data_IF_226432449489
#
_entry.id   IF_226432449489
#
_cell.length_a   1.000
_cell.length_b   1.000
_cell.length_c   1.000
_cell.angle_alpha   90.00
_cell.angle_beta   90.00
_cell.angle_gamma   90.00
#
_symmetry.space_group_name_H-M   'P 1'
#
loop_
_entity.id
_entity.type
_entity.pdbx_description
1 polymer ?
#
# COMPACT_ATOMS: atom_id res chain seq x y z
N UNK A 1 3.31 -26.71 -13.53
CA UNK A 1 2.44 -26.24 -13.98
C UNK A 1 2.10 -25.97 -15.47
N UNK A 2 1.73 -26.37 -16.36
CA UNK A 2 1.85 -25.96 -18.01
C UNK A 2 2.03 -24.43 -18.17
N UNK A 3 2.57 -24.19 -19.24
CA UNK A 3 3.30 -22.51 -19.62
C UNK A 3 1.27 -21.78 -19.73
N UNK A 4 0.22 -22.55 -20.06
CA UNK A 4 -1.22 -21.71 -19.87
C UNK A 4 -1.28 -21.64 -18.81
N UNK A 5 -1.20 -22.59 -17.83
CA UNK A 5 -1.91 -22.23 -16.12
C UNK A 5 -0.82 -21.44 -15.77
N UNK A 6 -0.07 -20.50 -16.10
CA UNK A 6 1.13 -20.05 -15.42
C UNK A 6 0.77 -18.19 -16.03
N UNK A 7 0.50 -18.25 -17.49
CA UNK A 7 0.20 -17.21 -17.98
C UNK A 7 -1.31 -16.68 -17.47
N UNK A 8 -2.52 -17.97 -17.09
CA UNK A 8 -3.83 -17.47 -16.46
C UNK A 8 -3.32 -16.85 -15.16
N UNK A 9 -2.57 -17.76 -14.20
CA UNK A 9 -2.15 -16.98 -13.01
C UNK A 9 -1.97 -15.79 -13.25
N UNK A 10 -0.60 -15.28 -13.70
CA UNK A 10 0.02 -13.71 -13.73
C UNK A 10 -1.11 -12.83 -14.26
N UNK A 11 -2.06 -13.28 -14.57
CA UNK A 11 -3.26 -12.41 -15.33
C UNK A 11 -4.18 -12.11 -14.32
N UNK A 12 -4.25 -13.19 -13.01
CA UNK A 12 -5.63 -12.87 -12.55
C UNK A 12 -4.79 -12.23 -11.00
N UNK A 13 -3.44 -12.68 -10.72
CA UNK A 13 -2.77 -12.07 -9.95
C UNK A 13 -2.79 -10.05 -10.27
N UNK A 14 -2.22 -10.04 -11.61
CA UNK A 14 -2.44 -8.50 -11.97
C UNK A 14 -3.79 -7.99 -12.06
N UNK A 15 -4.60 -8.13 -12.92
CA UNK A 15 -6.21 -8.05 -12.57
C UNK A 15 -6.25 -7.48 -10.73
N UNK A 16 -6.29 -8.36 -9.88
CA UNK A 16 -6.62 -8.38 -8.64
C UNK A 16 -5.39 -6.90 -8.03
N UNK A 17 -4.22 -7.01 -8.88
CA UNK A 17 -3.20 -5.88 -8.36
C UNK A 17 -3.87 -4.11 -8.78
N UNK A 18 -4.35 -4.49 -10.10
CA UNK A 18 -4.71 -3.45 -10.38
C UNK A 18 -6.05 -2.96 -9.77
N UNK A 19 -6.84 -3.76 -9.55
CA UNK A 19 -8.41 -3.36 -8.41
C UNK A 19 -7.81 -2.83 -7.04
N UNK A 20 -6.53 -3.52 -6.52
CA UNK A 20 -6.45 -2.91 -5.00
C UNK A 20 -5.89 -1.44 -5.80
N UNK A 21 -5.10 -1.45 -6.44
CA UNK A 21 -4.73 0.37 -6.40
C UNK A 21 -5.67 0.96 -6.73
N UNK A 22 -6.87 0.86 -7.39
CA UNK A 22 -7.73 1.29 -7.82
C UNK A 22 -8.76 1.57 -6.08
N UNK A 23 -8.80 0.29 -5.32
CA UNK A 23 -9.41 0.86 -4.05
C UNK A 23 -8.85 1.96 -3.25
N UNK A 24 -7.31 1.67 -3.65
CA UNK A 24 -6.19 3.02 -2.36
C UNK A 24 -6.44 3.91 -3.15
N UNK A 25 -6.58 4.34 -4.49
CA UNK A 25 -6.82 5.90 -5.36
C UNK A 25 -8.50 6.55 -4.53
N UNK A 26 -9.31 5.14 -4.85
CA UNK A 26 -10.62 6.19 -3.79
C UNK A 26 -10.42 6.32 -2.79
N UNK A 27 -9.46 5.78 -1.51
CA UNK A 27 -9.43 5.85 -0.16
C UNK A 27 -8.61 7.14 -0.55
N UNK A 28 -7.52 7.16 -1.57
CA UNK A 28 -6.92 8.39 -0.96
C UNK A 28 -7.97 9.71 -1.64
N UNK A 29 -8.71 9.79 -2.72
CA UNK A 29 -9.69 10.55 -3.10
C UNK A 29 -10.49 11.19 -2.15
N UNK A 30 -11.33 10.03 -1.62
CA UNK A 30 -12.26 10.47 -0.09
C UNK A 30 -11.24 11.30 1.19
N UNK A 31 -10.04 11.29 1.11
CA UNK A 31 -9.28 11.70 2.18
C UNK A 31 -9.01 13.15 1.62
N UNK A 32 -8.04 13.29 0.49
CA UNK A 32 -8.68 14.63 -0.14
C UNK A 32 -9.49 15.30 -0.11
N UNK A 33 -10.76 14.84 -0.46
CA UNK A 33 -11.88 15.22 -0.40
C UNK A 33 -12.46 16.20 0.81
N UNK A 34 -11.58 15.58 2.28
CA UNK A 34 -12.01 16.10 2.98
C UNK A 34 -10.95 17.31 4.05
N UNK A 35 -11.25 18.21 4.85
CA UNK A 35 -10.31 19.06 5.26
C UNK A 35 -9.87 18.41 7.14
N UNK A 36 -10.93 17.56 7.25
CA UNK A 36 -11.19 16.92 8.61
C UNK A 36 -10.31 15.71 8.37
N UNK A 37 -8.88 15.66 8.95
CA UNK A 37 -8.13 14.52 8.55
C UNK A 37 -8.39 13.27 9.20
N UNK A 38 -9.17 13.12 10.92
CA UNK A 38 -9.48 12.19 11.88
C UNK A 38 -10.41 11.61 10.65
N UNK A 39 -11.65 12.51 9.71
CA UNK A 39 -12.73 11.73 9.35
C UNK A 39 -11.77 11.36 8.19
N UNK A 40 -11.20 11.79 7.53
CA UNK A 40 -10.80 11.42 5.88
C UNK A 40 -9.78 10.34 6.71
N UNK A 41 -9.08 10.07 7.57
CA UNK A 41 -8.44 9.07 7.74
C UNK A 41 -9.08 7.58 7.83
N UNK A 42 -10.52 7.83 8.96
CA UNK A 42 -11.49 6.62 8.92
C UNK A 42 -12.31 5.89 7.64
N UNK A 43 -12.26 7.76 7.18
CA UNK A 43 -12.92 6.77 5.81
C UNK A 43 -12.22 6.33 4.40
N UNK A 44 -10.78 6.69 5.09
CA UNK A 44 -9.63 6.32 3.60
C UNK A 44 -9.84 5.07 3.55
N UNK A 45 -9.91 4.26 5.41
CA UNK A 45 -9.43 2.62 5.05
C UNK A 45 -10.38 1.94 4.51
N UNK A 46 -12.00 2.71 4.11
CA UNK A 46 -12.52 2.09 2.90
C UNK A 46 -11.56 1.22 1.95
N UNK A 47 -10.74 1.61 1.38
CA UNK A 47 -9.51 1.15 0.26
C UNK A 47 -8.70 0.05 1.16
N UNK A 48 -8.37 -0.16 2.17
CA UNK A 48 -8.11 -1.57 2.58
C UNK A 48 -9.06 -2.75 3.00
N UNK A 49 -9.90 -1.65 3.37
CA UNK A 49 -11.16 -3.07 4.10
C UNK A 49 -11.73 -3.74 2.68
N UNK A 50 -12.08 -3.07 1.55
CA UNK A 50 -12.43 -3.45 0.30
C UNK A 50 -11.56 -4.60 -0.21
N UNK A 51 -9.92 -4.36 -0.13
CA UNK A 51 -9.19 -5.11 -0.52
C UNK A 51 -8.97 -6.34 0.20
N UNK A 52 -9.39 -6.08 1.29
CA UNK A 52 -9.02 -8.05 2.31
C UNK A 52 -10.54 -8.77 2.20
N UNK A 53 -11.90 -7.74 1.96
CA UNK A 53 -12.83 -8.68 2.12
C UNK A 53 -12.89 -9.39 0.56
N UNK A 54 -12.61 -8.40 -0.65
CA UNK A 54 -12.39 -9.02 -1.52
C UNK A 54 -10.96 -10.36 -2.20
N UNK A 55 -10.04 -9.96 -0.79
CA UNK A 55 -9.00 -10.84 -1.10
C UNK A 55 -8.24 -10.19 -2.64
N UNK A 56 -7.99 -8.77 -3.14
CA UNK A 56 -7.17 -8.08 -3.91
C UNK A 56 -6.05 -7.95 -3.63
N UNK A 57 -5.11 -8.03 -4.22
CA UNK A 57 -3.36 -8.24 -4.29
C UNK A 57 -2.92 -6.47 -3.87
N UNK A 58 -2.22 -6.18 -2.06
CA UNK A 58 -1.49 -5.28 -2.10
C UNK A 58 -0.58 -5.51 -1.74
N UNK A 59 0.53 -4.84 -2.66
CA UNK A 59 1.99 -4.92 -2.10
C UNK A 59 2.53 -5.25 -0.66
N UNK A 60 1.75 -3.72 -0.05
CA UNK A 60 2.66 -3.81 0.80
C UNK A 60 2.33 -4.70 2.41
N UNK A 61 0.66 -5.18 1.95
CA UNK A 61 -0.10 -6.45 2.92
C UNK A 61 0.53 -7.49 2.72
N UNK A 62 1.31 -7.75 1.12
CA UNK A 62 2.09 -8.76 1.41
C UNK A 62 3.39 -9.06 1.29
N UNK A 63 3.91 -8.21 1.52
CA UNK A 63 5.50 -8.35 1.71
C UNK A 63 5.85 -8.95 2.57
N UNK A 64 5.81 -9.20 3.95
CA UNK A 64 6.12 -9.73 4.97
C UNK A 64 5.62 -10.96 5.04
N UNK A 65 4.92 -11.88 3.78
CA UNK A 65 4.78 -13.26 3.27
C UNK A 65 6.29 -13.69 3.05
N UNK A 66 7.13 -12.92 2.27
CA UNK A 66 8.00 -13.39 1.94
C UNK A 66 8.78 -14.11 2.69
N UNK A 67 8.78 -13.97 4.07
CA UNK A 67 9.92 -15.03 4.99
C UNK A 67 9.44 -15.91 4.98
N UNK A 68 8.26 -16.67 4.70
CA UNK A 68 7.66 -18.32 4.82
C UNK A 68 7.47 -18.52 3.57
N UNK A 69 7.08 -17.60 2.58
CA UNK A 69 7.37 -18.48 1.00
C UNK A 69 8.30 -17.87 -0.09
N UNK A 70 9.56 -17.83 0.68
CA UNK A 70 10.39 -17.49 0.09
C UNK A 70 10.69 -18.26 -1.62
N UNK A 71 10.71 -17.98 -2.27
CA UNK A 71 10.91 -18.50 -4.00
C UNK A 71 10.86 -17.57 -5.00
N UNK A 72 11.63 -17.77 -6.39
CA UNK A 72 11.08 -16.93 -7.64
C UNK A 72 9.96 -16.86 -7.95
N UNK A 73 8.85 -17.55 -7.83
CA UNK A 73 7.62 -17.75 -7.98
C UNK A 73 6.74 -16.43 -6.89
N UNK A 74 7.15 -16.30 -5.84
CA UNK A 74 6.26 -15.42 -4.81
C UNK A 74 7.20 -13.94 -5.14
N UNK A 75 8.18 -13.85 -5.49
CA UNK A 75 9.00 -12.26 -5.98
C UNK A 75 8.20 -12.27 -6.78
N UNK A 76 8.07 -12.94 -7.71
CA UNK A 76 7.39 -12.84 -9.14
C UNK A 76 6.21 -11.98 -9.06
N UNK A 77 5.17 -12.70 -7.84
CA UNK A 77 4.05 -12.09 -7.55
C UNK A 77 3.54 -10.76 -6.97
N UNK A 78 4.72 -10.65 -6.38
CA UNK A 78 5.20 -9.15 -5.21
C UNK A 78 5.31 -7.74 -6.36
N UNK A 79 6.44 -8.41 -7.20
CA UNK A 79 6.81 -7.72 -8.83
C UNK A 79 5.32 -6.99 -9.84
N UNK A 80 5.07 -8.38 -9.98
CA UNK A 80 3.32 -7.98 -10.61
C UNK A 80 2.42 -7.02 -9.93
N UNK A 81 2.70 -7.69 -8.37
CA UNK A 81 1.52 -6.59 -7.41
C UNK A 81 1.62 -5.37 -7.35
N UNK A 82 3.14 -4.59 -7.52
CA UNK A 82 3.61 -3.73 -7.35
C UNK A 82 3.62 -3.02 -8.38
N UNK A 83 3.48 -3.83 -9.66
CA UNK A 83 3.01 -3.02 -11.03
C UNK A 83 1.63 -2.52 -10.89
N UNK A 84 0.94 -3.35 -10.74
CA UNK A 84 -0.37 -3.82 -10.85
C UNK A 84 -1.79 -2.23 -9.73
N UNK A 85 -0.46 -2.81 -8.63
CA UNK A 85 -0.80 -1.41 -7.90
C UNK A 85 -1.16 -0.43 -8.47
N UNK A 86 0.47 0.41 -9.06
CA UNK A 86 1.03 1.30 -9.79
C UNK A 86 0.16 2.09 -10.47
N UNK A 87 -0.32 0.57 -11.69
CA UNK A 87 -1.09 1.09 -12.73
C UNK A 87 -2.70 1.26 -12.59
N UNK A 88 -3.25 0.65 -11.27
CA UNK A 88 -4.66 1.02 -10.53
C UNK A 88 -4.28 2.73 -10.01
N UNK A 89 -3.52 3.26 -9.07
CA UNK A 89 -3.51 3.90 -8.85
C UNK A 89 -3.38 5.62 -9.79
N UNK A 90 -2.33 5.11 -11.02
CA UNK A 90 -1.70 5.82 -11.91
C UNK A 90 -3.47 6.04 -12.85
N UNK A 91 -4.01 4.71 -13.21
CA UNK A 91 -5.14 4.74 -13.58
C UNK A 91 -6.60 5.83 -12.61
N UNK A 92 -6.61 6.18 -11.82
CA UNK A 92 -7.48 6.62 -10.57
C UNK A 92 -6.94 7.99 -11.05
N UNK A 93 -5.22 8.26 -10.48
CA UNK A 93 -5.17 9.42 -10.41
C UNK A 93 -4.78 10.42 -11.91
N UNK A 94 -5.44 9.53 -13.36
CA UNK A 94 -5.48 10.37 -14.90
C UNK A 94 -6.64 10.40 -14.88
N UNK A 95 -7.96 9.50 -15.07
CA UNK A 95 -9.05 9.85 -14.71
C UNK A 95 -9.65 10.43 -14.14
N UNK A 96 -9.05 11.15 -12.79
CA UNK A 96 -10.21 12.44 -12.42
C UNK A 96 -9.80 13.68 -12.65
N UNK A 97 -8.80 13.58 -13.63
CA UNK A 97 -8.46 15.23 -14.12
C UNK A 97 -9.88 15.48 -14.77
N UNK A 98 -10.15 14.52 -15.45
CA UNK A 98 -11.47 14.99 -16.46
C UNK A 98 -12.79 15.16 -15.86
N UNK A 99 -12.67 15.24 -14.18
CA UNK A 99 -14.09 15.51 -13.59
C UNK A 99 -14.04 16.84 -12.55
N UNK A 100 -14.97 17.04 -12.21
CA UNK A 100 -15.42 18.41 -11.11
C UNK A 100 -14.19 18.33 -10.08
N UNK A 101 -14.24 17.22 -9.41
CA UNK A 101 -13.70 17.13 -8.35
C UNK A 101 -12.60 17.11 -8.49
N UNK A 102 -11.51 17.17 -9.45
CA UNK A 102 -9.98 17.16 -9.29
C UNK A 102 -9.37 18.75 -8.97
N UNK A 103 -9.62 19.87 -9.14
CA UNK A 103 -9.70 20.91 -8.53
C UNK A 103 -9.15 20.76 -7.19
N UNK A 104 -9.94 20.46 -6.79
CA UNK A 104 -10.24 20.37 -4.88
C UNK A 104 -9.49 19.24 -4.26
N UNK A 105 -9.04 18.02 -5.16
CA UNK A 105 -8.22 16.89 -4.82
C UNK A 105 -6.50 17.57 -4.96
N UNK A 106 -6.37 17.89 -6.63
CA UNK A 106 -4.91 18.07 -7.18
C UNK A 106 -4.55 18.95 -6.32
N UNK A 107 -4.61 20.22 -5.42
CA UNK A 107 -3.80 21.19 -4.72
C UNK A 107 -3.35 20.52 -3.74
N UNK A 108 -4.68 20.08 -2.85
CA UNK A 108 -3.85 18.93 -1.58
C UNK A 108 -3.04 18.06 -1.60
N UNK A 109 -3.35 17.22 -3.00
CA UNK A 109 -1.89 15.97 -3.31
C UNK A 109 -1.01 16.62 -3.87
N UNK A 110 -0.76 18.06 -4.08
CA UNK A 110 0.31 18.18 -5.16
C UNK A 110 1.11 18.96 -3.11
N UNK A 111 0.31 19.57 -1.93
CA UNK A 111 1.35 19.98 -1.13
C UNK A 111 1.33 18.57 -0.34
N UNK A 112 1.13 17.70 -0.06
CA UNK A 112 1.33 16.15 0.50
C UNK A 112 2.40 15.84 -0.45
N UNK A 113 2.46 16.11 -1.91
CA UNK A 113 4.14 15.35 -2.31
C UNK A 113 4.77 16.22 -2.60
N UNK A 114 4.79 17.59 -2.15
CA UNK A 114 5.81 18.65 -1.68
C UNK A 114 6.45 18.59 -0.50
N UNK A 115 5.61 18.28 0.75
CA UNK A 115 5.79 17.90 1.82
C UNK A 115 7.14 16.72 1.82
N UNK A 116 6.97 15.67 0.62
CA UNK A 116 7.22 14.53 0.95
C UNK A 116 8.78 14.57 0.06
N UNK A 117 8.56 15.35 -0.98
CA UNK A 117 9.67 15.56 -1.72
C UNK A 117 10.80 16.16 -1.42
N UNK A 118 10.12 17.29 -0.08
CA UNK A 118 11.11 17.98 0.36
C UNK A 118 12.19 18.09 1.41
N UNK A 119 11.57 16.51 1.47
CA UNK A 119 11.77 15.80 3.38
C UNK A 119 13.32 15.17 2.78
N UNK A 120 13.90 15.11 4.07
CA UNK A 120 15.59 13.62 3.85
C UNK A 120 14.76 12.00 3.08
N UNK A 121 15.59 11.61 2.60
CA UNK A 121 15.63 10.25 2.03
C UNK A 121 15.38 9.48 3.66
N UNK A 122 16.16 9.38 4.44
CA UNK A 122 16.38 9.28 5.57
C UNK A 122 15.29 8.59 6.41
N UNK A 123 14.44 10.43 6.49
CA UNK A 123 13.40 10.41 7.22
C UNK A 123 12.30 9.28 6.77
N UNK A 124 11.98 9.54 5.05
CA UNK A 124 11.16 9.37 4.32
C UNK A 124 11.14 7.32 4.49
N UNK A 125 12.78 7.45 4.22
CA UNK A 125 12.89 5.54 5.00
C UNK A 125 12.30 5.14 6.41
N UNK A 126 12.57 5.84 7.18
CA UNK A 126 11.70 5.27 8.88
C UNK A 126 10.31 5.68 8.70
N UNK A 127 10.00 6.78 7.84
CA UNK A 127 8.54 6.63 7.99
C UNK A 127 7.70 5.57 7.26
N UNK A 128 8.43 5.16 6.31
CA UNK A 128 7.96 3.99 5.29
C UNK A 128 8.11 2.84 6.32
N UNK A 129 9.14 2.60 7.15
CA UNK A 129 9.55 1.70 7.67
C UNK A 129 8.36 1.05 8.49
N UNK A 130 7.54 2.05 9.21
CA UNK A 130 6.91 2.24 10.43
C UNK A 130 4.75 2.14 9.63
N UNK A 131 5.38 2.78 8.51
CA UNK A 131 3.93 2.49 7.35
C UNK A 131 3.64 0.96 7.08
N UNK A 132 4.87 0.31 6.90
CA UNK A 132 5.07 -1.23 6.06
C UNK A 132 5.06 -2.17 7.05
N UNK A 133 5.32 -1.90 8.60
CA UNK A 133 4.39 -2.76 9.95
C UNK A 133 3.00 -3.13 9.83
N UNK A 134 2.65 -1.57 10.48
CA UNK A 134 1.22 -1.60 10.26
C UNK A 134 0.36 -1.87 9.06
N UNK A 135 1.07 -1.70 7.99
CA UNK A 135 -0.02 -2.22 6.41
C UNK A 135 0.31 -4.35 6.43
N UNK A 136 1.08 -4.60 7.04
CA UNK A 136 1.39 -6.26 6.88
C UNK A 136 0.71 -6.47 8.46
N UNK A 137 0.40 -5.93 9.18
CA UNK A 137 -0.08 -6.46 10.69
C UNK A 137 -1.50 -6.35 10.72
N UNK A 138 -1.65 -5.44 9.87
CA UNK A 138 -3.76 -5.39 9.04
C UNK A 138 -4.26 -6.25 8.41
N UNK A 139 -3.09 -6.09 6.98
CA UNK A 139 -3.77 -7.51 6.56
C UNK A 139 -3.39 -8.81 7.22
N UNK A 140 -2.43 -9.13 7.82
CA UNK A 140 -2.34 -10.41 8.58
C UNK A 140 -2.89 -10.93 9.42
N UNK A 141 -3.27 -10.01 10.51
CA UNK A 141 -4.56 -10.13 11.31
C UNK A 141 -6.06 -10.01 10.89
N UNK A 142 -6.30 -9.50 9.91
CA UNK A 142 -7.47 -9.82 9.28
C UNK A 142 -7.48 -11.25 8.50
N UNK A 143 -6.53 -11.91 8.43
CA UNK A 143 -6.71 -13.23 8.21
C UNK A 143 -6.11 -14.16 9.14
N UNK A 144 -5.86 -14.24 10.00
CA UNK A 144 -5.61 -14.80 11.42
C UNK A 144 -6.47 -14.87 12.56
N UNK A 145 -7.52 -13.42 12.37
CA UNK A 145 -8.30 -13.33 13.52
C UNK A 145 -10.22 -13.79 12.80
N UNK A 146 -10.89 -14.58 13.32
CA UNK A 146 -12.38 -15.31 12.80
C UNK A 146 -13.43 -13.72 13.29
N UNK A 147 -13.12 -13.14 14.52
CA UNK A 147 -13.55 -12.38 14.82
C UNK A 147 -13.95 -10.63 14.47
N UNK A 148 -15.17 -10.21 14.85
CA UNK A 148 -15.32 -8.85 14.29
C UNK A 148 -13.34 -7.52 14.35
N UNK A 149 -12.71 -8.38 15.19
CA UNK A 149 -11.35 -7.59 15.49
C UNK A 149 -10.30 -7.61 14.31
N UNK A 150 -10.80 -8.62 13.38
CA UNK A 150 -10.25 -8.44 12.06
C UNK A 150 -10.49 -7.37 10.95
N UNK A 151 -11.28 -6.50 11.47
CA UNK A 151 -11.53 -5.48 10.58
C UNK A 151 -11.05 -4.38 10.96
N UNK A 152 -11.19 -4.59 12.75
CA UNK A 152 -10.83 -3.39 13.59
C UNK A 152 -9.26 -3.15 13.00
N UNK A 153 -8.50 -3.98 13.01
CA UNK A 153 -7.45 -4.22 12.78
C UNK A 153 -6.64 -3.47 11.37
N UNK A 154 -7.85 -3.38 10.61
CA UNK A 154 -7.77 -3.10 8.74
C UNK A 154 -8.19 -1.42 9.22
N UNK A 155 -9.23 -0.76 10.11
CA UNK A 155 -9.31 0.79 10.04
C UNK A 155 -8.24 1.13 10.77
N UNK A 156 -7.55 0.98 12.60
CA UNK A 156 -7.23 0.91 13.11
C UNK A 156 -5.56 1.47 12.28
N UNK A 157 -4.88 0.08 11.92
CA UNK A 157 -4.19 -0.31 10.99
C UNK A 157 -3.90 1.14 9.85
N UNK A 158 -5.30 1.74 9.45
CA UNK A 158 -4.95 3.03 8.10
C UNK A 158 -4.70 4.37 9.06
N UNK A 159 -6.01 4.24 9.82
CA UNK A 159 -6.37 5.67 10.78
C UNK A 159 -4.86 5.74 11.37
N UNK A 160 -4.14 5.42 12.19
CA UNK A 160 -3.14 5.58 12.43
C UNK A 160 -1.63 5.56 11.65
N UNK A 161 -1.46 5.31 10.53
CA UNK A 161 -0.48 5.40 9.92
C UNK A 161 -0.46 6.93 8.80
N UNK A 162 -1.84 6.85 8.47
CA UNK A 162 -2.21 8.71 8.01
C UNK A 162 -2.17 9.69 9.06
N UNK A 163 -2.53 9.47 10.34
CA UNK A 163 -2.63 10.59 11.57
C UNK A 163 -0.81 10.54 12.06
N UNK A 164 -0.29 9.60 12.45
CA UNK A 164 1.23 9.60 12.48
C UNK A 164 1.94 10.06 11.26
N UNK A 165 1.27 10.27 9.68
CA UNK A 165 2.21 10.92 8.67
C UNK A 165 2.97 9.96 8.25
N UNK A 166 2.81 8.46 8.49
CA UNK A 166 3.78 7.43 7.54
C UNK A 166 3.63 7.65 6.04
N UNK A 167 4.58 6.56 5.60
CA UNK A 167 4.89 7.19 4.27
C UNK A 167 4.10 5.59 3.67
N UNK A 168 3.26 5.63 3.03
CA UNK A 168 2.33 4.38 2.04
C UNK A 168 3.10 4.61 0.77
N UNK A 169 3.95 3.64 0.49
CA UNK A 169 3.92 3.80 -0.98
C UNK A 169 3.16 3.70 -1.97
N UNK A 170 2.14 3.06 -1.73
CA UNK A 170 0.64 2.74 -3.28
C UNK A 170 0.33 3.98 -2.95
N UNK A 171 -0.23 4.45 -1.60
CA UNK A 171 -0.96 6.04 -1.52
C UNK A 171 -0.74 6.96 -2.36
N UNK A 172 0.83 6.73 -2.16
CA UNK A 172 1.77 8.16 -2.96
C UNK A 172 2.01 7.92 -4.01
N UNK A 173 1.64 6.93 -4.67
CA UNK A 173 1.77 6.55 -6.05
C UNK A 173 0.15 7.29 -6.48
N UNK A 174 -0.77 7.03 -5.75
CA UNK A 174 -2.12 7.51 -6.38
C UNK A 174 -2.16 9.13 -6.20
N UNK A 175 -1.41 9.69 -4.76
CA UNK A 175 -1.22 11.03 -4.78
C UNK A 175 -0.31 11.86 -5.81
N UNK A 176 0.93 11.68 -6.30
CA UNK A 176 1.89 11.41 -7.11
C UNK A 176 1.11 11.84 -8.55
N UNK A 177 0.02 10.90 -8.49
CA UNK A 177 -0.44 10.88 -9.84
C UNK A 177 -1.42 11.60 -10.23
N UNK A 178 -2.41 12.08 -9.45
CA UNK A 178 -3.26 12.97 -9.13
C UNK A 178 -2.83 14.25 -9.31
N UNK A 179 -1.50 14.29 -8.30
CA UNK A 179 -1.19 16.29 -8.26
C UNK A 179 0.06 15.74 -9.46
N UNK A 180 -0.34 15.00 -10.48
CA UNK A 180 0.84 15.05 -11.70
C UNK A 180 2.54 15.68 -11.34
N UNK A 181 2.78 15.30 -10.61
CA UNK A 181 4.12 15.37 -9.82
C UNK A 181 5.29 14.56 -10.29
N UNK A 182 5.63 13.36 -11.15
CA UNK A 182 6.12 12.74 -11.96
C UNK A 182 7.39 13.00 -12.41
N UNK A 183 8.55 12.52 -11.93
CA UNK A 183 9.64 13.23 -11.63
C UNK A 183 10.82 12.24 -11.50
N UNK A 184 11.99 11.98 -12.26
CA UNK A 184 13.27 11.11 -11.25
C UNK A 184 13.61 11.48 -10.18
N UNK A 185 13.43 12.44 -9.74
CA UNK A 185 13.35 12.80 -8.23
C UNK A 185 12.23 12.09 -7.24
N UNK A 186 11.03 12.03 -7.95
CA UNK A 186 9.64 11.07 -7.42
C UNK A 186 9.73 10.19 -7.49
N UNK A 187 10.55 9.33 -8.41
CA UNK A 187 10.86 7.92 -8.66
C UNK A 187 11.98 7.38 -7.79
N UNK A 188 12.51 8.41 -7.63
CA UNK A 188 13.75 7.97 -6.20
C UNK A 188 13.63 7.70 -5.39
N UNK A 189 12.56 8.94 -4.26
CA UNK A 189 11.27 8.89 -2.98
C UNK A 189 10.70 7.78 -3.47
N UNK A 190 10.05 7.30 -4.21
CA UNK A 190 9.11 6.29 -4.31
C UNK A 190 9.78 4.68 -4.02
N UNK A 191 11.25 4.53 -4.59
CA UNK A 191 11.61 3.50 -4.21
C UNK A 191 12.16 3.41 -3.08
N UNK A 192 12.29 4.82 -2.17
CA UNK A 192 12.96 4.45 -0.84
C UNK A 192 11.92 4.27 -0.18
N UNK A 193 10.29 4.97 -0.31
CA UNK A 193 9.27 4.38 0.25
C UNK A 193 8.82 2.88 0.28
N UNK A 194 8.70 2.42 -1.14
CA UNK A 194 9.08 1.20 -1.47
C UNK A 194 10.07 -0.17 -0.53
N UNK A 195 11.13 0.57 -0.68
CA UNK A 195 12.37 -0.08 0.51
C UNK A 195 11.71 -0.27 2.10
N UNK A 196 11.57 1.23 2.64
CA UNK A 196 10.90 1.08 3.93
C UNK A 196 9.75 0.39 4.02
N UNK A 197 9.00 0.02 3.44
CA UNK A 197 7.32 -0.63 3.61
C UNK A 197 7.70 -1.95 3.80
N UNK A 198 8.93 -2.50 2.62
CA UNK A 198 9.11 -3.61 2.80
C UNK A 198 9.97 -4.36 3.81
N UNK A 199 10.83 -3.09 4.42
CA UNK A 199 11.47 -3.44 5.87
C UNK A 199 10.73 -3.86 6.64
N UNK A 200 9.87 -3.07 6.74
CA UNK A 200 8.74 -2.99 7.72
C UNK A 200 8.04 -3.86 7.87
N UNK A 201 7.84 -4.14 6.77
CA UNK A 201 6.55 -5.53 6.32
C UNK A 201 6.96 -6.76 7.09
N UNK A 202 8.10 -7.07 6.58
CA UNK A 202 8.90 -7.96 7.01
C UNK A 202 9.63 -8.17 8.00
N UNK A 203 9.57 -7.14 9.34
CA UNK A 203 10.34 -7.50 10.24
C UNK A 203 9.71 -8.12 11.32
N UNK A 204 8.14 -8.17 11.41
CA UNK A 204 7.28 -9.26 12.76
C UNK A 204 7.31 -10.43 12.04
N UNK A 205 7.46 -10.88 10.76
CA UNK A 205 7.28 -12.41 9.82
C UNK A 205 8.95 -12.94 10.59
N UNK A 206 9.83 -11.96 10.20
CA UNK A 206 11.30 -12.84 10.44
C UNK A 206 11.63 -12.89 11.66
N UNK A 207 11.10 -11.72 12.75
CA UNK A 207 11.40 -12.09 14.48
C UNK A 207 10.48 -13.42 14.83
N UNK A 208 9.16 -13.67 14.19
CA UNK A 208 8.17 -15.11 14.58
C UNK A 208 8.97 -16.32 14.18
N UNK A 209 9.92 -15.99 12.76
CA UNK A 209 10.74 -17.35 12.30
C UNK A 209 11.59 -17.60 13.16
N UNK A 210 12.41 -16.51 13.93
CA UNK A 210 13.64 -16.70 14.57
C UNK A 210 13.09 -17.44 15.94
N UNK A 211 12.20 -16.52 16.46
CA UNK A 211 11.64 -16.96 18.03
C UNK A 211 11.47 -18.39 17.76
N UNK A 212 10.66 -19.03 16.38
CA UNK A 212 10.08 -20.86 16.70
C UNK A 212 11.13 -21.35 16.59
N UNK A 213 12.50 -21.10 15.75
CA UNK A 213 13.59 -21.71 15.05
C UNK A 213 14.50 -22.18 16.68
N UNK A 214 14.90 -21.35 17.94
CA UNK A 214 14.83 -21.32 19.29
C UNK A 214 13.86 -22.35 20.46
N UNK A 215 13.01 -22.47 19.82
CA UNK A 215 11.82 -23.32 21.23
C UNK A 215 12.10 -24.72 20.69
N UNK A 216 12.34 -25.45 18.85
CA UNK A 216 12.33 -26.26 18.26
C UNK A 216 14.11 -27.08 18.29
N UNK A 217 14.97 -26.01 18.88
CA UNK A 217 16.51 -26.77 19.45
C UNK A 217 16.58 -26.73 20.47
#
# INVERSE_FOLDING_TARGET
MNIVNYMKYNIEILIKSILAGIMIGIGGTIYLSLDDKIVGSILFAIGLFIIVVYSFNLYTGKIGYLINNFSKKYIRELIITLIGNFIGTLFVGFILKYTRIYTMISEKAKTLADIKLNDTLISILILSFFCGILMYLAVNTYKEVKDIGKYLAVFLGVIVFILCGFEHCIANMYYFSVSSTWSLNTLLYLLVMILGNSLGGILIPLCNKVIKKGVET
#
